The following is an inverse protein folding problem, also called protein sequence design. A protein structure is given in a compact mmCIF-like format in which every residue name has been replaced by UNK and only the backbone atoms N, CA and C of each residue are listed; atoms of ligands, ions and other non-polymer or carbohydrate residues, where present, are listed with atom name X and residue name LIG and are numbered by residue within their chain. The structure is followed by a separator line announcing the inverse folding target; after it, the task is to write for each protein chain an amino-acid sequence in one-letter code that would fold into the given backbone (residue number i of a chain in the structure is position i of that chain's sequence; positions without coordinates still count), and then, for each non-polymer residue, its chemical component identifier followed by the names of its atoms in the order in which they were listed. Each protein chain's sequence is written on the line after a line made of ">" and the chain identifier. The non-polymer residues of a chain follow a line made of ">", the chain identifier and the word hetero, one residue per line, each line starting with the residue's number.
data_IF_473129250363
#
_entry.id   IF_473129250363
#
_cell.length_a   1.000
_cell.length_b   1.000
_cell.length_c   1.000
_cell.angle_alpha   90.00
_cell.angle_beta   90.00
_cell.angle_gamma   90.00
#
_symmetry.space_group_name_H-M   'P 1'
#
loop_
_entity.id
_entity.type
_entity.pdbx_description
1 polymer ?
#
# COMPACT_ATOMS: atom_id res chain seq x y z
N UNK A 1 20.61 12.53 -23.21
CA UNK A 1 19.09 11.48 -23.35
C UNK A 1 18.63 12.66 -24.15
N UNK A 2 17.32 12.40 -24.16
CA UNK A 2 16.32 12.74 -25.07
C UNK A 2 14.99 12.70 -24.22
N UNK A 3 14.81 14.28 -23.71
CA UNK A 3 13.62 14.58 -23.04
C UNK A 3 11.87 14.38 -24.14
N UNK A 4 10.70 13.47 -23.33
CA UNK A 4 9.90 13.12 -23.69
C UNK A 4 8.68 13.98 -23.03
N UNK A 5 7.83 15.08 -24.32
CA UNK A 5 6.88 15.84 -23.64
C UNK A 5 5.76 15.24 -24.43
N UNK A 6 4.51 15.37 -23.50
CA UNK A 6 3.85 15.32 -23.62
C UNK A 6 2.68 15.88 -22.93
N UNK A 7 1.17 15.39 -23.30
CA UNK A 7 0.02 16.14 -22.27
C UNK A 7 -0.74 14.50 -21.89
N UNK A 8 -1.15 14.28 -20.57
CA UNK A 8 -1.74 12.86 -20.32
C UNK A 8 -3.05 13.09 -21.06
N UNK A 9 -3.24 11.80 -21.83
CA UNK A 9 -4.67 11.61 -22.65
C UNK A 9 -4.78 9.82 -23.17
N UNK A 10 -6.10 9.66 -23.26
CA UNK A 10 -5.76 8.12 -23.95
C UNK A 10 -4.65 7.62 -24.59
N UNK A 11 -4.19 7.99 -25.60
CA UNK A 11 -2.94 7.83 -26.59
C UNK A 11 -1.82 8.27 -25.76
N UNK A 12 -1.69 9.16 -24.75
CA UNK A 12 -0.50 8.80 -23.97
C UNK A 12 -0.22 8.15 -22.97
N UNK A 13 -1.24 7.40 -22.14
CA UNK A 13 -1.65 6.59 -21.49
C UNK A 13 0.26 5.65 -20.90
N UNK A 14 0.92 5.27 -21.65
CA UNK A 14 2.01 4.50 -21.58
C UNK A 14 2.91 5.75 -21.13
N UNK A 15 3.38 6.56 -21.75
CA UNK A 15 4.12 7.83 -21.51
C UNK A 15 3.55 8.04 -20.07
N UNK A 16 2.29 8.15 -19.44
CA UNK A 16 1.92 8.96 -18.26
C UNK A 16 2.46 7.54 -17.26
N UNK A 17 2.01 6.44 -17.36
CA UNK A 17 3.05 5.52 -16.97
C UNK A 17 3.99 4.99 -16.61
N UNK A 18 4.84 5.34 -17.80
CA UNK A 18 5.90 5.16 -17.38
C UNK A 18 6.92 6.66 -16.87
N UNK A 19 6.18 7.95 -16.54
CA UNK A 19 6.40 9.51 -15.94
C UNK A 19 6.35 8.99 -14.45
N UNK A 20 5.17 8.63 -13.90
CA UNK A 20 4.60 8.17 -12.90
C UNK A 20 5.87 7.13 -12.23
N UNK A 21 5.95 6.07 -12.83
CA UNK A 21 6.93 5.42 -12.50
C UNK A 21 8.75 5.48 -12.28
N UNK A 22 8.83 6.93 -12.47
CA UNK A 22 10.17 7.47 -12.39
C UNK A 22 10.35 7.64 -10.89
N UNK A 23 9.18 8.39 -9.90
CA UNK A 23 9.48 8.06 -8.81
C UNK A 23 9.27 6.74 -8.55
N UNK A 24 10.45 6.36 -7.21
CA UNK A 24 10.52 5.38 -6.63
C UNK A 24 9.63 4.83 -5.63
N UNK A 25 9.04 3.90 -5.06
CA UNK A 25 8.13 3.80 -3.61
C UNK A 25 8.60 2.94 -3.08
N UNK A 26 8.42 2.38 -1.57
CA UNK A 26 8.45 1.66 -1.12
C UNK A 26 7.10 0.69 -1.11
N UNK A 27 7.12 -0.64 -1.26
CA UNK A 27 5.59 -1.70 -1.19
C UNK A 27 5.07 -1.23 -0.30
N UNK A 28 4.11 -1.16 0.25
CA UNK A 28 3.09 -1.52 1.34
C UNK A 28 1.54 -2.88 0.93
N UNK A 29 1.51 -3.52 2.38
CA UNK A 29 0.42 -4.34 1.92
C UNK A 29 -0.61 -3.74 3.06
N UNK A 30 -1.95 -3.30 2.49
CA UNK A 30 -3.14 -2.65 3.56
C UNK A 30 -4.18 -4.25 3.85
N UNK A 31 -4.18 -3.96 5.20
CA UNK A 31 -4.94 -5.67 5.75
C UNK A 31 -6.39 -4.59 5.90
N UNK A 32 -7.45 -5.51 6.38
CA UNK A 32 -7.94 -5.19 6.96
C UNK A 32 -9.66 -6.97 7.08
N UNK A 33 -10.21 -6.81 8.02
CA UNK A 33 -11.23 -7.89 7.77
C UNK A 33 -12.52 -7.38 7.09
N UNK A 34 -12.86 -8.28 6.42
CA UNK A 34 -14.34 -8.44 5.46
C UNK A 34 -14.65 -9.59 6.17
N UNK A 35 -16.44 -9.04 6.03
CA UNK A 35 -17.26 -9.97 6.78
C UNK A 35 -17.03 -11.80 6.28
N UNK A 36 -16.44 -11.43 4.85
CA UNK A 36 -16.12 -13.31 4.20
C UNK A 36 -14.44 -13.95 4.91
N UNK A 37 -13.76 -13.12 5.75
CA UNK A 37 -12.78 -13.40 6.32
C UNK A 37 -11.21 -12.03 5.73
N UNK A 38 -10.27 -12.40 6.22
CA UNK A 38 -9.06 -11.54 6.12
C UNK A 38 -9.22 -11.08 4.57
N UNK A 39 -9.09 -9.97 4.25
CA UNK A 39 -8.42 -9.42 3.34
C UNK A 39 -6.73 -8.46 2.93
N UNK A 40 -6.69 -8.22 1.80
CA UNK A 40 -5.29 -7.50 1.60
C UNK A 40 -5.43 -7.14 0.41
N UNK A 41 -4.47 -6.00 0.06
CA UNK A 41 -4.25 -5.55 -0.85
C UNK A 41 -2.90 -4.93 -1.16
N UNK A 42 -2.19 -5.04 -1.96
CA UNK A 42 -0.70 -4.51 -2.26
C UNK A 42 -1.27 -2.82 -2.64
N UNK A 43 0.00 -1.76 -2.00
CA UNK A 43 -0.11 -0.76 -2.56
C UNK A 43 1.42 0.22 -2.65
N UNK A 44 1.77 1.20 -3.57
CA UNK A 44 2.77 1.56 -3.62
C UNK A 44 2.61 3.24 -3.94
N UNK A 45 1.13 3.70 -3.54
CA UNK A 45 0.41 5.08 -3.09
C UNK A 45 0.28 5.37 -2.07
N UNK A 46 0.94 4.93 -0.94
CA UNK A 46 1.01 5.42 0.37
C UNK A 46 2.26 6.26 0.57
N UNK A 47 1.66 7.21 1.86
CA UNK A 47 2.36 8.28 1.90
C UNK A 47 2.26 9.13 3.41
N UNK A 48 3.02 9.68 4.15
CA UNK A 48 2.39 10.19 5.66
C UNK A 48 2.11 11.67 5.27
N UNK A 49 1.16 11.85 6.17
CA UNK A 49 0.68 13.18 5.88
C UNK A 49 0.67 13.98 7.26
N UNK A 50 0.87 14.11 8.61
CA UNK A 50 0.70 14.22 9.50
C UNK A 50 1.34 13.60 10.69
N UNK A 51 1.94 15.12 11.65
CA UNK A 51 2.73 13.97 12.80
C UNK A 51 1.54 14.04 14.20
N UNK A 52 0.97 15.33 14.18
CA UNK A 52 -0.26 15.70 14.96
C UNK A 52 -1.55 16.50 14.52
N UNK A 53 -2.69 15.74 14.32
CA UNK A 53 -2.79 14.40 14.51
C UNK A 53 -2.18 13.27 13.21
N UNK A 54 -1.77 11.77 14.04
CA UNK A 54 -0.91 10.87 13.23
C UNK A 54 -1.89 10.98 12.23
N UNK A 55 -0.93 11.37 10.91
CA UNK A 55 -2.17 10.87 9.49
C UNK A 55 -1.25 10.33 8.51
N UNK A 56 -1.56 9.16 7.95
CA UNK A 56 -1.14 8.65 6.72
C UNK A 56 -2.51 8.61 5.78
N UNK A 57 -1.76 8.03 4.53
CA UNK A 57 -2.62 7.83 2.96
C UNK A 57 -2.38 7.04 2.29
N UNK A 58 -3.27 6.57 1.92
CA UNK A 58 -3.21 5.54 0.92
C UNK A 58 -4.61 5.99 0.06
N UNK A 59 -4.01 5.09 -1.50
CA UNK A 59 -4.91 5.43 -2.91
C UNK A 59 -5.59 4.42 -3.64
N UNK A 60 -6.60 2.92 -2.85
CA UNK A 60 -7.10 2.09 -3.65
C UNK A 60 -8.03 2.48 -5.41
N UNK A 61 -7.31 1.67 -6.07
CA UNK A 61 -8.34 1.89 -7.47
C UNK A 61 -9.75 1.36 -7.18
N UNK A 62 -10.44 2.18 -7.40
CA UNK A 62 -12.43 2.30 -7.90
C UNK A 62 -12.59 0.43 -8.72
N UNK A 63 -11.67 0.07 -9.26
CA UNK A 63 -11.84 -1.18 -10.65
C UNK A 63 -11.01 -2.37 -9.91
N UNK A 64 -10.53 -2.20 -8.21
CA UNK A 64 -9.88 -2.88 -7.32
C UNK A 64 -11.02 -4.59 -6.75
N UNK A 65 -11.38 -5.54 -7.08
CA UNK A 65 -12.14 -6.36 -6.30
C UNK A 65 -12.32 -6.28 -5.35
N UNK A 66 -10.83 -5.87 -4.50
CA UNK A 66 -10.81 -5.81 -3.07
C UNK A 66 -11.46 -4.00 -2.22
N UNK A 67 -12.01 -3.46 -3.56
CA UNK A 67 -12.34 -1.80 -3.02
C UNK A 67 -13.36 -1.75 -2.15
N UNK A 68 -14.94 -2.23 -2.13
CA UNK A 68 -15.93 -2.31 -1.53
C UNK A 68 -15.03 -3.07 0.09
N UNK A 69 -14.42 -3.60 0.42
CA UNK A 69 -13.80 -3.91 1.87
C UNK A 69 -13.21 -3.17 2.27
N UNK A 70 -12.25 -2.50 1.36
CA UNK A 70 -11.73 -1.63 2.42
C UNK A 70 -12.43 0.10 2.24
N UNK A 71 -13.26 0.44 1.64
CA UNK A 71 -14.37 2.09 2.08
C UNK A 71 -15.36 1.22 2.86
N UNK A 72 -15.60 -0.15 3.01
CA UNK A 72 -16.30 0.06 4.55
C UNK A 72 -15.64 -0.62 5.47
N UNK A 73 -14.41 -0.76 5.47
CA UNK A 73 -13.26 -1.11 6.57
C UNK A 73 -13.39 0.10 7.52
N UNK A 74 -13.68 0.57 8.87
CA UNK A 74 -13.76 1.54 10.29
C UNK A 74 -12.11 1.35 10.10
N UNK A 75 -11.85 -0.08 10.33
CA UNK A 75 -9.98 -0.36 10.85
C UNK A 75 -9.61 -1.20 9.80
N UNK A 76 -7.99 -0.37 9.73
CA UNK A 76 -6.94 -1.65 8.86
C UNK A 76 -5.76 -1.34 8.63
N UNK A 77 -4.60 -1.72 8.54
CA UNK A 77 -3.25 -2.25 8.41
C UNK A 77 -2.49 -1.74 7.46
N UNK A 78 -1.52 -0.73 7.80
CA UNK A 78 -0.72 -0.76 6.45
C UNK A 78 0.50 -1.45 6.83
N UNK A 79 1.12 -1.73 6.43
CA UNK A 79 2.26 -2.69 6.48
C UNK A 79 3.75 -2.40 5.42
N UNK A 80 4.78 -2.15 5.71
CA UNK A 80 5.52 -1.22 4.99
C UNK A 80 6.63 -2.54 4.46
N UNK A 81 6.59 -3.27 3.75
CA UNK A 81 7.13 -4.72 3.54
C UNK A 81 8.77 -4.45 2.90
N UNK A 82 9.44 -5.65 3.71
CA UNK A 82 10.62 -6.03 3.69
C UNK A 82 11.45 -6.17 2.76
N UNK A 83 12.80 -6.15 2.03
CA UNK A 83 12.56 -6.68 0.47
C UNK A 83 12.51 -8.14 0.47
N UNK A 84 12.82 -9.15 1.70
CA UNK A 84 12.63 -10.45 1.47
C UNK A 84 11.10 -10.93 1.52
N UNK A 85 10.48 -10.10 1.23
CA UNK A 85 8.45 -10.49 1.45
C UNK A 85 8.45 -10.07 -0.04
N UNK A 86 8.96 -9.95 -0.63
CA UNK A 86 8.70 -9.61 -2.52
C UNK A 86 7.71 -10.89 -2.22
N UNK A 87 7.63 -12.18 -2.10
CA UNK A 87 6.56 -13.50 -2.55
C UNK A 87 4.95 -12.83 -1.84
N UNK A 88 5.47 -11.98 -0.23
CA UNK A 88 4.30 -11.68 -0.10
C UNK A 88 3.30 -10.56 -0.76
N UNK A 89 4.21 -9.98 -0.76
CA UNK A 89 3.33 -8.61 -1.74
C UNK A 89 2.94 -8.99 -2.88
N UNK A 90 3.53 -9.79 -3.98
CA UNK A 90 3.15 -10.06 -5.35
C UNK A 90 1.90 -11.15 -4.97
N UNK A 91 1.73 -12.13 -4.01
CA UNK A 91 1.05 -12.91 -3.76
C UNK A 91 -0.84 -12.09 -2.97
N UNK A 92 -0.30 -11.36 -2.93
CA UNK A 92 -1.76 -10.18 -2.19
C UNK A 92 -2.01 -8.88 -3.06
N UNK A 93 -1.28 -9.22 -4.01
CA UNK A 93 -1.12 -7.93 -5.14
C UNK A 93 -2.07 -8.59 -6.45
N UNK A 94 -1.91 -10.15 -6.54
CA UNK A 94 -2.45 -11.23 -7.18
C UNK A 94 -3.77 -12.20 -6.61
N UNK A 95 -3.75 -12.13 -5.42
CA UNK A 95 -5.23 -12.82 -5.11
C UNK A 95 -5.18 -12.11 -3.30
N UNK A 96 -5.45 -11.39 -2.93
CA UNK A 96 -6.07 -10.56 -1.71
C UNK A 96 -6.65 -11.25 -0.57
N UNK A 97 -6.82 -12.41 -0.85
CA UNK A 97 -8.01 -13.58 0.29
C UNK A 97 -7.03 -14.19 0.86
N UNK A 98 -5.90 -14.56 0.17
CA UNK A 98 -5.11 -15.39 0.17
C UNK A 98 -3.83 -15.35 1.33
N UNK A 99 -4.75 -15.67 2.52
CA UNK A 99 -3.78 -15.47 3.71
C UNK A 99 -2.90 -16.41 3.79
N UNK A 100 -2.63 -17.34 3.08
CA UNK A 100 -1.91 -18.49 3.76
C UNK A 100 -0.38 -17.79 2.85
N UNK A 101 -0.31 -17.24 1.96
CA UNK A 101 1.17 -16.08 1.48
C UNK A 101 1.95 -15.75 2.71
N UNK A 102 1.42 -15.62 3.81
CA UNK A 102 2.15 -15.04 5.22
C UNK A 102 1.63 -15.13 6.15
N UNK A 103 2.49 -15.54 7.37
CA UNK A 103 2.26 -15.36 8.68
C UNK A 103 1.97 -14.00 9.27
N UNK A 104 0.46 -14.20 9.37
CA UNK A 104 -0.21 -13.41 10.66
C UNK A 104 -1.13 -13.71 11.67
N UNK A 105 -1.29 -12.73 12.29
CA UNK A 105 -2.09 -12.26 13.81
C UNK A 105 -2.97 -11.49 13.29
N UNK A 106 -3.99 -11.45 14.56
CA UNK A 106 -4.94 -10.44 14.76
C UNK A 106 -4.64 -9.57 15.35
N UNK A 107 -5.17 -8.26 15.89
CA UNK A 107 -5.23 -6.78 16.22
C UNK A 107 -6.17 -6.88 17.04
N UNK A 108 -5.92 -5.96 17.95
CA UNK A 108 -7.07 -5.88 19.53
C UNK A 108 -8.43 -5.21 18.06
N UNK A 109 -8.12 -4.48 17.43
CA UNK A 109 -9.14 -3.86 16.16
C UNK A 109 -9.74 -4.71 15.28
N UNK A 110 -9.35 -6.19 15.25
CA UNK A 110 -9.81 -7.15 14.73
C UNK A 110 -8.79 -7.60 12.97
N UNK A 111 -8.28 -6.49 12.77
CA UNK A 111 -7.60 -6.34 11.65
C UNK A 111 -5.98 -7.59 11.18
N UNK A 112 -5.90 -7.92 10.31
CA UNK A 112 -4.62 -8.89 10.07
C UNK A 112 -4.06 -8.18 10.52
N UNK A 113 -2.32 -8.66 10.97
CA UNK A 113 -1.40 -8.00 11.43
C UNK A 113 0.00 -8.88 10.58
N UNK A 114 0.37 -8.75 9.63
CA UNK A 114 1.50 -9.48 8.81
C UNK A 114 3.04 -8.99 9.90
N UNK A 115 3.39 -10.44 10.02
CA UNK A 115 4.46 -10.48 10.34
C UNK A 115 6.11 -10.33 9.34
N UNK A 116 7.17 -9.87 9.91
CA UNK A 116 8.23 -9.24 9.52
C UNK A 116 7.92 -8.45 8.40
N UNK A 117 6.96 -7.49 8.46
CA UNK A 117 7.28 -6.29 8.09
C UNK A 117 7.83 -4.98 8.99
N UNK A 118 8.69 -3.99 8.05
CA UNK A 118 9.89 -3.28 8.57
C UNK A 118 8.57 -1.96 9.20
N UNK A 119 7.36 -1.83 8.87
CA UNK A 119 6.87 -0.97 9.96
C UNK A 119 5.74 -1.12 10.03
N UNK A 120 4.40 -1.07 10.67
CA UNK A 120 3.48 -1.20 10.36
C UNK A 120 2.14 0.00 11.43
N UNK A 121 1.41 0.45 11.16
CA UNK A 121 0.51 1.29 11.18
C UNK A 121 -0.90 0.86 11.42
N UNK A 122 -1.13 0.48 12.47
CA UNK A 122 -3.01 -0.01 12.56
C UNK A 122 -3.51 1.69 12.87
N UNK A 123 -4.62 1.52 12.37
CA UNK A 123 -5.16 2.88 11.76
C UNK A 123 -6.78 2.49 11.67
N UNK A 124 -7.50 3.70 11.70
CA UNK A 124 -9.10 4.08 12.23
C UNK A 124 -8.99 4.86 10.85
N UNK A 125 -10.29 4.30 9.79
CA UNK A 125 -10.40 5.41 8.85
C UNK A 125 -11.08 6.69 9.37
N UNK A 126 -9.92 7.56 8.84
CA UNK A 126 -10.61 9.28 9.16
C UNK A 126 -10.70 9.86 8.47
N UNK A 127 -10.62 9.83 7.24
CA UNK A 127 -11.69 10.73 5.84
C UNK A 127 -11.10 9.83 4.79
N UNK A 128 -12.02 10.09 3.84
CA UNK A 128 -12.51 9.41 2.24
C UNK A 128 -12.60 10.26 1.26
N UNK A 129 -11.65 10.47 0.13
CA UNK A 129 -11.76 11.84 -1.13
C UNK A 129 -12.41 10.69 -2.54
N UNK A 130 -12.58 11.33 -2.95
CA UNK A 130 -13.06 11.19 -4.91
C UNK A 130 -12.03 11.40 -5.52
N UNK A 131 -10.95 10.25 -6.30
CA UNK A 131 -9.80 11.34 -6.65
C UNK A 131 -10.03 10.41 -8.21
N UNK A 132 -11.05 10.54 -9.14
CA UNK A 132 -11.11 9.93 -10.46
C UNK A 132 -11.34 8.70 -10.63
N UNK A 133 -10.08 7.49 -11.28
CA UNK A 133 -10.29 6.14 -10.69
C UNK A 133 -9.70 5.65 -9.38
N UNK A 134 -9.62 6.66 -8.55
CA UNK A 134 -8.59 5.87 -7.57
C UNK A 134 -9.73 6.72 -6.31
N UNK A 135 -9.89 6.74 -4.93
CA UNK A 135 -10.25 7.16 -3.87
C UNK A 135 -8.91 7.44 -2.82
N UNK A 136 -8.75 8.18 -2.29
CA UNK A 136 -7.91 8.95 -0.89
C UNK A 136 -8.41 8.07 0.38
N UNK A 137 -7.76 7.27 0.84
CA UNK A 137 -8.00 6.59 2.17
C UNK A 137 -7.72 7.72 3.26
N UNK A 138 -7.36 8.27 4.08
CA UNK A 138 -6.72 8.85 5.27
C UNK A 138 -6.93 8.03 6.34
N UNK A 139 -6.50 7.56 6.99
CA UNK A 139 -6.23 6.92 8.04
C UNK A 139 -5.55 7.83 9.21
N UNK A 140 -6.06 8.08 10.83
CA UNK A 140 -5.54 7.91 11.64
C UNK A 140 -4.74 7.18 12.41
N UNK A 141 -3.31 6.93 12.90
CA UNK A 141 -2.45 5.73 13.49
C UNK A 141 -2.84 6.11 14.88
N UNK A 142 -3.61 4.90 15.18
CA UNK A 142 -3.51 4.10 16.63
C UNK A 142 -2.67 3.48 17.51
N UNK A 143 -1.98 3.18 16.37
CA UNK A 143 -0.72 2.25 16.71
C UNK A 143 0.59 1.88 15.91
N UNK A 144 1.37 1.97 16.39
CA UNK A 144 3.01 2.17 15.01
C UNK A 144 4.30 1.11 15.47
N UNK A 145 4.63 0.15 14.68
CA UNK A 145 5.81 -0.58 15.20
C UNK A 145 6.56 -0.18 14.10
N UNK A 146 7.77 -0.52 14.53
CA UNK A 146 8.94 -0.43 13.27
C UNK A 146 10.44 -1.20 13.73
N UNK A 147 11.18 -1.58 12.84
CA UNK A 147 12.11 -2.51 12.89
C UNK A 147 13.18 -2.00 11.84
N UNK A 148 15.21 -2.10 12.12
CA UNK A 148 15.24 -2.09 11.52
C UNK A 148 15.76 -3.04 9.74
N UNK A 149 15.89 -2.92 8.79
CA UNK A 149 15.57 -3.75 7.64
C UNK A 149 16.21 -3.18 6.06
N UNK A 150 15.95 -3.85 5.22
CA UNK A 150 15.99 -3.54 3.58
C UNK A 150 14.69 -3.07 3.36
N UNK A 151 13.79 -2.51 2.44
CA UNK A 151 12.73 -1.86 2.28
C UNK A 151 12.78 -3.02 0.81
N UNK A 152 11.43 -3.41 0.66
CA UNK A 152 11.26 -3.61 -0.75
C UNK A 152 10.64 -2.46 -1.15
N UNK A 153 11.20 -2.10 -2.77
CA UNK A 153 11.00 -0.82 -3.67
C UNK A 153 10.85 -1.21 -5.15
N UNK A 154 9.80 -0.66 -5.14
CA UNK A 154 8.78 -0.63 -6.83
C UNK A 154 9.58 0.71 -7.29
N UNK A 155 9.94 1.17 -8.61
CA UNK A 155 10.30 1.47 -9.33
C UNK A 155 9.98 1.14 -10.53
N UNK A 156 9.33 1.83 -12.18
CA UNK A 156 9.52 1.94 -13.01
C UNK A 156 8.64 0.18 -13.59
N UNK A 157 7.99 -0.14 -13.23
CA UNK A 157 7.45 -1.92 -12.65
C UNK A 157 7.74 -2.57 -12.71
N UNK A 158 9.15 -2.42 -11.62
CA UNK A 158 9.99 -3.84 -10.82
C UNK A 158 10.15 -3.43 -9.81
N UNK A 159 10.23 -4.78 -9.24
CA UNK A 159 10.77 -4.60 -8.14
C UNK A 159 12.38 -4.51 -7.45
N UNK A 160 12.86 -4.12 -6.61
CA UNK A 160 14.20 -4.09 -6.50
C UNK A 160 14.04 -3.85 -4.37
N UNK A 161 15.36 -3.60 -4.47
CA UNK A 161 16.39 -2.48 -2.98
C UNK A 161 16.52 -1.58 -3.08
N UNK A 162 16.77 -0.87 -1.99
CA UNK A 162 17.20 0.06 -1.45
C UNK A 162 19.12 0.13 -0.76
N UNK A 163 19.74 0.41 -2.10
CA UNK A 163 21.22 0.44 -1.37
C UNK A 163 21.63 2.14 -0.62
N UNK A 164 21.88 2.29 -0.03
CA UNK A 164 22.68 3.37 0.51
C UNK A 164 24.00 3.99 -0.22
N UNK A 165 23.68 5.06 0.00
CA UNK A 165 25.00 5.26 -0.53
C UNK A 165 26.19 6.07 0.32
N UNK A 166 27.27 6.02 0.89
CA UNK A 166 28.04 6.09 1.66
C UNK A 166 28.61 7.62 1.61
#
# INVERSE_FOLDING_TARGET
>A
MTETHFTPGPDTTLAFREALGCFGTGVTVVTTMSPQGPMAITVNSFTSVSLDPALVLWCPAKTSTRYAEFMGAQHYVIHVMAEDQHSVAKGFAMDGADFSVADWTQSQMGAPLLSGCLARFECSQHAVHDAGDHSIIVGQVDAAMHRPGRGLIFKRGQYGDFAPRG
#
